data_IF_616129861535
#
_entry.id   IF_616129861535
#
_cell.length_a   1.000
_cell.length_b   1.000
_cell.length_c   1.000
_cell.angle_alpha   90.00
_cell.angle_beta   90.00
_cell.angle_gamma   90.00
#
_symmetry.space_group_name_H-M   'P 1'
#
loop_
_entity.id
_entity.type
_entity.pdbx_description
1 polymer ?
#
# COMPACT_ATOMS: atom_id res chain seq x y z
N UNK A 1 -18.17 -19.57 32.04
CA UNK A 1 -17.08 -19.04 31.79
C UNK A 1 -15.83 -20.03 31.38
N UNK A 2 -14.79 -19.82 30.28
CA UNK A 2 -13.74 -20.51 29.66
C UNK A 2 -12.90 -19.26 29.82
N UNK A 3 -11.89 -20.16 31.04
CA UNK A 3 -10.19 -19.11 31.21
C UNK A 3 -10.00 -19.41 30.19
N UNK A 4 -9.37 -18.42 29.74
CA UNK A 4 -8.24 -18.35 28.70
C UNK A 4 -6.90 -18.51 29.59
N UNK A 5 -6.05 -19.49 28.78
CA UNK A 5 -4.70 -19.77 29.40
C UNK A 5 -3.82 -18.43 28.60
N UNK A 6 -2.97 -17.58 29.50
CA UNK A 6 -1.99 -16.66 28.46
C UNK A 6 -0.56 -17.56 29.05
N UNK A 7 -0.43 -17.92 27.02
CA UNK A 7 1.18 -18.92 26.85
C UNK A 7 2.10 -17.45 26.98
N UNK A 8 3.03 -17.32 27.67
CA UNK A 8 3.88 -16.53 28.26
C UNK A 8 5.02 -16.99 27.11
N UNK A 9 5.22 -16.15 26.00
CA UNK A 9 6.18 -16.48 24.75
C UNK A 9 7.41 -15.52 25.44
N UNK A 10 8.66 -16.44 25.57
CA UNK A 10 9.56 -15.62 25.86
C UNK A 10 10.64 -15.70 24.30
N UNK A 11 11.32 -14.18 24.10
CA UNK A 11 11.94 -14.06 23.34
C UNK A 11 13.28 -13.98 23.49
N UNK A 12 13.90 -14.70 22.55
CA UNK A 12 15.57 -15.14 22.96
C UNK A 12 16.23 -13.61 22.89
N UNK A 13 17.17 -13.07 23.81
CA UNK A 13 17.80 -12.03 23.90
C UNK A 13 19.27 -12.49 23.24
N UNK A 14 19.49 -11.59 21.77
CA UNK A 14 20.93 -11.56 21.43
C UNK A 14 21.92 -11.22 21.90
N UNK A 15 22.36 -12.01 23.03
CA UNK A 15 24.32 -11.09 23.58
C UNK A 15 25.19 -10.82 22.44
N UNK A 16 25.54 -9.70 22.27
CA UNK A 16 26.63 -9.10 21.88
C UNK A 16 28.10 -9.60 22.81
N UNK A 17 28.56 -10.19 22.28
CA UNK A 17 30.66 -10.42 22.90
C UNK A 17 31.14 -10.43 21.63
N UNK A 18 32.03 -9.05 21.39
CA UNK A 18 33.01 -9.35 20.73
C UNK A 18 34.43 -9.57 21.78
N UNK A 19 35.11 -10.38 21.40
CA UNK A 19 36.74 -10.20 22.07
C UNK A 19 37.42 -10.05 21.75
N UNK A 20 37.95 -9.08 22.00
CA UNK A 20 39.31 -8.21 22.07
C UNK A 20 40.81 -9.27 22.07
N UNK A 21 41.69 -9.54 20.98
CA UNK A 21 43.14 -10.14 21.26
C UNK A 21 43.81 -9.09 20.96
N UNK A 22 44.71 -9.52 22.50
CA UNK A 22 45.74 -8.42 22.29
C UNK A 22 47.50 -9.08 22.16
N UNK A 23 47.94 -8.75 21.66
CA UNK A 23 49.82 -8.49 22.10
C UNK A 23 50.32 -10.04 21.36
N UNK A 24 51.14 -9.66 20.23
CA UNK A 24 52.44 -10.16 20.59
C UNK A 24 53.85 -9.33 19.25
N UNK A 25 54.13 -8.37 20.16
CA UNK A 25 55.51 -7.82 19.77
C UNK A 25 56.61 -8.81 19.86
N UNK A 26 57.54 -9.39 18.45
CA UNK A 26 59.02 -9.92 18.62
C UNK A 26 59.27 -9.08 17.70
N UNK A 27 60.48 -8.57 18.10
CA UNK A 27 61.53 -8.01 17.35
C UNK A 27 62.43 -8.95 16.39
N UNK A 28 62.27 -8.87 15.22
CA UNK A 28 63.89 -9.33 14.62
C UNK A 28 64.42 -8.46 13.53
N UNK A 29 65.13 -7.65 13.49
CA UNK A 29 66.15 -6.94 12.61
C UNK A 29 66.56 -8.20 11.74
N UNK A 30 66.08 -8.00 10.26
CA UNK A 30 67.18 -8.22 9.11
C UNK A 30 66.65 -7.55 7.77
N UNK A 31 67.14 -6.14 7.21
CA UNK A 31 67.95 -6.19 5.59
C UNK A 31 66.59 -5.51 4.55
N UNK A 32 66.83 -4.04 4.22
CA UNK A 32 66.40 -3.83 3.47
C UNK A 32 67.17 -4.40 1.69
N UNK A 33 66.29 -4.83 1.15
CA UNK A 33 66.61 -5.33 -0.02
C UNK A 33 65.22 -5.62 -0.65
N UNK A 34 63.89 -5.36 -1.02
CA UNK A 34 63.31 -5.38 -1.68
C UNK A 34 61.91 -4.76 -2.08
N UNK A 35 62.00 -3.55 -2.08
CA UNK A 35 60.85 -2.98 -1.62
C UNK A 35 59.94 -2.24 -3.14
N UNK A 36 60.59 -2.86 -4.44
CA UNK A 36 59.87 -2.73 -5.38
C UNK A 36 58.90 -3.08 -6.28
N UNK A 37 58.67 -4.35 -5.69
CA UNK A 37 58.15 -5.52 -6.81
C UNK A 37 56.71 -5.52 -6.48
N UNK A 38 56.18 -5.37 -5.02
CA UNK A 38 55.07 -5.65 -4.02
C UNK A 38 53.86 -4.49 -4.32
N UNK A 39 54.44 -3.30 -4.60
CA UNK A 39 53.40 -2.55 -4.44
C UNK A 39 52.40 -2.10 -5.60
N UNK A 40 53.10 -2.87 -7.01
CA UNK A 40 52.24 -3.12 -8.28
C UNK A 40 50.61 -3.93 -7.81
N UNK A 41 50.99 -5.36 -7.56
CA UNK A 41 49.94 -6.34 -7.41
C UNK A 41 48.65 -5.73 -6.03
N UNK A 42 49.28 -5.49 -5.36
CA UNK A 42 48.58 -4.27 -3.78
C UNK A 42 47.77 -3.12 -4.95
N UNK A 43 48.34 -2.34 -5.36
CA UNK A 43 47.22 -1.36 -6.23
C UNK A 43 46.16 -2.17 -6.98
N UNK A 44 46.46 -3.19 -7.95
CA UNK A 44 45.52 -4.12 -8.88
C UNK A 44 44.56 -4.33 -7.66
N UNK A 45 44.60 -5.00 -6.62
CA UNK A 45 43.68 -5.77 -5.90
C UNK A 45 42.82 -4.83 -5.08
N UNK A 46 43.15 -3.40 -4.62
CA UNK A 46 42.73 -2.13 -4.40
C UNK A 46 41.98 -1.38 -5.20
N UNK A 47 41.78 -1.35 -6.57
CA UNK A 47 41.33 -0.99 -7.80
C UNK A 47 40.41 -1.97 -7.94
N UNK A 48 40.36 -3.63 -7.97
CA UNK A 48 39.70 -4.37 -8.06
C UNK A 48 38.84 -4.26 -7.23
N UNK A 49 39.19 -4.18 -6.00
CA UNK A 49 37.68 -4.45 -4.75
C UNK A 49 37.06 -3.37 -4.82
N UNK A 50 37.49 -2.25 -5.12
CA UNK A 50 36.73 -0.29 -5.37
C UNK A 50 35.65 -0.86 -6.13
N UNK A 51 36.00 -1.32 -7.91
CA UNK A 51 35.16 -1.79 -8.94
C UNK A 51 34.23 -2.66 -8.23
N UNK A 52 34.04 -3.68 -7.21
CA UNK A 52 33.12 -4.57 -6.76
C UNK A 52 32.01 -4.01 -5.76
N UNK A 53 31.81 -2.78 -5.27
CA UNK A 53 31.70 -1.83 -4.50
C UNK A 53 30.46 -1.08 -5.21
N UNK A 54 30.16 -1.37 -6.36
CA UNK A 54 29.23 -0.91 -7.01
C UNK A 54 27.61 -1.52 -6.27
N UNK A 55 27.72 -0.72 -5.17
CA UNK A 55 26.44 -1.06 -4.82
C UNK A 55 25.85 -0.92 -6.26
N UNK A 56 24.76 -1.86 -6.21
CA UNK A 56 23.30 -1.91 -6.89
C UNK A 56 22.76 -0.92 -6.42
N UNK A 57 22.20 0.38 -7.05
CA UNK A 57 21.76 1.27 -6.91
C UNK A 57 20.30 0.52 -7.30
N UNK A 58 18.88 0.12 -6.27
CA UNK A 58 18.07 -0.06 -6.31
C UNK A 58 17.25 0.86 -7.12
N UNK A 59 17.22 0.86 -8.37
CA UNK A 59 16.69 1.65 -9.31
C UNK A 59 14.90 1.82 -9.07
N UNK A 60 14.66 3.38 -7.93
CA UNK A 60 13.20 3.07 -7.63
C UNK A 60 12.57 3.36 -9.23
N UNK A 61 11.71 2.23 -9.44
CA UNK A 61 10.68 2.49 -10.42
C UNK A 61 9.55 3.60 -9.96
N UNK A 62 9.27 3.36 -8.69
CA UNK A 62 8.19 4.68 -8.77
C UNK A 62 8.42 5.91 -8.33
N UNK A 63 7.87 6.53 -9.17
CA UNK A 63 8.07 8.26 -9.42
C UNK A 63 7.44 9.00 -8.69
N UNK A 64 8.13 10.74 -9.06
CA UNK A 64 7.17 11.72 -7.96
C UNK A 64 6.14 11.65 -8.91
N UNK A 65 6.29 11.30 -10.23
CA UNK A 65 4.94 11.54 -11.15
C UNK A 65 3.71 10.47 -10.92
N UNK A 66 4.42 8.93 -10.24
CA UNK A 66 3.95 8.23 -9.67
C UNK A 66 2.58 8.71 -8.46
N UNK A 67 3.74 8.91 -7.48
CA UNK A 67 2.94 9.89 -6.13
C UNK A 67 1.88 10.79 -6.58
N UNK A 68 2.66 11.54 -7.36
CA UNK A 68 0.96 13.16 -7.66
C UNK A 68 -0.32 12.15 -8.20
N UNK A 69 0.18 11.29 -9.10
CA UNK A 69 -1.03 10.83 -10.03
C UNK A 69 -1.59 10.22 -9.00
N UNK A 70 -1.37 9.24 -8.18
CA UNK A 70 -1.83 8.80 -6.72
C UNK A 70 -2.75 9.87 -5.67
N UNK A 71 -2.41 10.71 -5.80
CA UNK A 71 -2.47 11.63 -4.83
C UNK A 71 -3.83 12.41 -5.35
N UNK A 72 -3.81 12.91 -6.55
CA UNK A 72 -4.37 14.07 -7.14
C UNK A 72 -5.71 12.73 -7.18
N UNK A 73 -5.60 11.21 -7.77
CA UNK A 73 -6.81 10.91 -8.14
C UNK A 73 -7.67 10.45 -6.62
N UNK A 74 -6.64 10.26 -5.45
CA UNK A 74 -7.64 10.12 -3.94
C UNK A 74 -7.44 11.14 -3.60
N UNK A 75 -7.16 12.68 -3.88
CA UNK A 75 -8.24 13.72 -3.16
C UNK A 75 -9.05 13.77 -4.01
N UNK A 76 -8.94 14.07 -5.62
CA UNK A 76 -10.44 13.83 -6.43
C UNK A 76 -11.12 13.18 -5.99
N UNK A 77 -11.30 11.99 -5.81
CA UNK A 77 -12.48 11.32 -5.59
C UNK A 77 -12.92 11.56 -3.88
N UNK A 78 -11.92 11.69 -2.73
CA UNK A 78 -12.45 12.16 -1.39
C UNK A 78 -13.42 13.65 -1.69
N UNK A 79 -12.62 14.47 -1.85
CA UNK A 79 -13.79 15.84 -2.77
C UNK A 79 -14.90 15.66 -3.39
N UNK A 80 -15.23 14.70 -4.14
CA UNK A 80 -16.37 14.37 -4.92
C UNK A 80 -17.60 13.37 -3.91
N UNK A 81 -16.80 13.18 -3.30
CA UNK A 81 -17.75 12.13 -2.08
C UNK A 81 -17.93 12.79 -1.09
N UNK A 82 -17.42 13.71 -0.84
CA UNK A 82 -17.73 14.86 0.25
C UNK A 82 -18.92 16.09 -0.13
N UNK A 83 -18.40 16.62 -1.82
CA UNK A 83 -19.03 17.06 -2.32
C UNK A 83 -21.16 16.71 -2.62
N UNK A 84 -20.70 15.13 -2.67
CA UNK A 84 -22.32 14.24 -3.25
C UNK A 84 -22.91 14.12 -1.88
N UNK A 85 -22.28 14.02 -0.60
CA UNK A 85 -23.28 13.65 0.30
C UNK A 85 -22.92 14.79 1.39
N UNK A 86 -22.60 15.91 1.64
CA UNK A 86 -22.53 16.83 2.24
C UNK A 86 -23.96 17.56 1.84
N UNK A 87 -24.09 17.55 3.22
CA UNK A 87 -25.84 18.07 3.81
C UNK A 87 -27.09 17.41 3.38
N UNK A 88 -27.04 16.01 3.11
CA UNK A 88 -27.87 14.82 2.98
C UNK A 88 -28.86 14.90 4.75
N UNK A 89 -29.92 14.81 4.43
CA UNK A 89 -30.85 14.48 5.56
C UNK A 89 -30.11 13.60 6.03
N UNK A 90 -31.42 13.22 7.29
CA UNK A 90 -31.16 11.60 7.46
C UNK A 90 -32.20 10.68 6.70
N UNK A 91 -33.05 10.97 6.06
CA UNK A 91 -34.05 10.31 5.36
C UNK A 91 -33.25 10.03 4.34
N UNK A 92 -32.39 10.96 3.28
CA UNK A 92 -31.47 10.88 2.09
C UNK A 92 -30.52 9.96 2.91
N UNK A 93 -29.98 10.29 3.48
CA UNK A 93 -28.98 8.95 3.89
C UNK A 93 -29.40 7.72 3.90
N UNK A 94 -30.75 7.58 4.31
CA UNK A 94 -31.32 6.50 4.58
C UNK A 94 -31.99 5.45 3.30
N UNK A 95 -32.09 6.46 2.31
CA UNK A 95 -32.51 6.45 1.31
C UNK A 95 -32.48 5.23 0.47
N UNK A 96 -33.41 3.94 -0.15
CA UNK A 96 -33.20 2.96 -0.68
C UNK A 96 -33.58 3.11 -2.02
N UNK A 97 -33.66 3.04 -3.27
CA UNK A 97 -34.16 2.49 -4.52
C UNK A 97 -35.63 1.00 -4.44
N UNK A 98 -34.56 0.26 -3.63
CA UNK A 98 -35.37 -0.69 -2.99
C UNK A 98 -34.97 -1.36 -2.24
N UNK A 99 -35.80 -2.70 -1.58
CA UNK A 99 -35.39 -3.41 -0.46
C UNK A 99 -33.74 -4.31 -0.64
N UNK A 100 -33.79 -4.33 -2.17
CA UNK A 100 -32.55 -5.20 -2.25
C UNK A 100 -31.51 -4.35 -2.44
N UNK A 101 -31.38 -3.27 -2.95
CA UNK A 101 -30.25 -1.93 -3.20
C UNK A 101 -29.40 -1.44 -1.87
N UNK A 102 -28.69 -0.77 -1.98
CA UNK A 102 -27.82 -0.52 -0.45
C UNK A 102 -28.63 1.38 -0.81
N UNK A 103 -28.73 1.59 0.45
CA UNK A 103 -28.39 3.23 0.89
C UNK A 103 -27.17 3.63 0.87
N UNK A 104 -27.33 5.43 0.25
CA UNK A 104 -26.24 6.28 0.34
C UNK A 104 -24.96 6.21 1.64
N UNK A 105 -25.59 5.46 2.85
CA UNK A 105 -25.04 5.55 3.89
C UNK A 105 -24.17 4.21 3.77
N UNK A 106 -25.03 3.17 3.17
CA UNK A 106 -24.61 1.69 2.97
C UNK A 106 -23.73 1.91 2.07
N UNK A 107 -23.62 2.74 0.94
CA UNK A 107 -22.17 2.83 0.51
C UNK A 107 -21.37 3.52 0.71
N UNK A 108 -21.30 4.11 1.43
CA UNK A 108 -20.41 5.44 2.50
C UNK A 108 -19.88 4.02 3.45
N UNK A 109 -20.23 3.07 4.15
CA UNK A 109 -19.90 2.52 5.07
C UNK A 109 -18.86 1.61 4.39
N UNK A 110 -19.48 0.68 3.08
CA UNK A 110 -18.59 0.10 2.28
C UNK A 110 -17.29 0.43 1.61
N UNK A 111 -17.32 1.75 1.30
CA UNK A 111 -16.37 2.65 1.13
C UNK A 111 -15.29 2.43 2.01
N UNK A 112 -15.72 2.70 3.56
CA UNK A 112 -15.02 2.83 4.63
C UNK A 112 -14.16 1.84 5.28
N UNK A 113 -15.40 0.76 4.81
CA UNK A 113 -14.34 -0.68 5.03
C UNK A 113 -13.52 -1.08 4.26
N UNK A 114 -13.44 -0.65 2.98
CA UNK A 114 -12.40 -0.40 1.64
C UNK A 114 -11.31 0.02 2.13
N UNK A 115 -11.59 1.28 2.84
CA UNK A 115 -10.15 1.99 2.98
C UNK A 115 -9.31 1.09 3.68
N UNK A 116 -9.61 0.49 5.23
CA UNK A 116 -9.39 -0.29 6.00
C UNK A 116 -8.62 -1.72 5.53
N UNK A 117 -9.43 -2.66 4.59
CA UNK A 117 -9.11 -3.77 3.45
C UNK A 117 -7.87 -2.94 2.87
N UNK A 118 -7.73 -2.36 1.70
CA UNK A 118 -6.46 -1.68 1.11
C UNK A 118 -5.60 -1.11 1.95
N UNK A 119 -6.40 -1.03 2.89
CA UNK A 119 -4.33 -0.24 4.23
C UNK A 119 -3.82 -1.69 4.23
N UNK A 120 -4.75 -2.60 5.14
CA UNK A 120 -4.12 -3.77 5.70
C UNK A 120 -3.25 -4.56 4.13
N UNK A 121 -3.72 -4.49 3.48
CA UNK A 121 -3.32 -5.41 2.14
C UNK A 121 -1.88 -4.52 1.57
N UNK A 122 -1.96 -3.19 1.69
CA UNK A 122 -0.24 -2.80 1.65
C UNK A 122 0.74 -3.06 2.91
N UNK A 123 0.22 -3.01 3.50
CA UNK A 123 1.00 -3.39 5.17
C UNK A 123 1.62 -4.68 5.05
N UNK A 124 0.69 -6.03 4.38
CA UNK A 124 1.12 -7.04 4.16
C UNK A 124 2.25 -7.06 2.86
N UNK A 125 1.80 -6.25 1.62
CA UNK A 125 2.57 -6.20 0.20
C UNK A 125 4.12 -5.87 1.19
N UNK A 126 3.96 -4.57 1.84
CA UNK A 126 5.08 -3.87 2.42
C UNK A 126 6.22 -5.08 3.44
N UNK A 127 5.27 -5.56 4.01
CA UNK A 127 6.38 -6.88 4.74
C UNK A 127 7.39 -7.73 3.60
N UNK A 128 6.79 -7.76 2.80
CA UNK A 128 7.55 -8.78 1.68
C UNK A 128 8.68 -8.19 1.41
N UNK A 129 9.89 -8.36 0.97
CA UNK A 129 11.34 -8.34 0.06
C UNK A 129 10.77 -7.48 -1.22
N UNK A 130 11.32 -6.43 -1.66
CA UNK A 130 11.03 -5.50 -2.81
C UNK A 130 11.56 -6.68 -4.02
N UNK A 131 10.71 -6.33 -5.19
CA UNK A 131 10.78 -7.23 -6.42
C UNK A 131 10.63 -6.38 -7.47
N UNK A 132 11.29 -5.51 -7.76
CA UNK A 132 10.89 -4.79 -9.15
C UNK A 132 10.73 -5.58 -10.90
N UNK A 133 11.17 -6.92 -10.48
CA UNK A 133 11.05 -7.81 -11.88
C UNK A 133 9.81 -7.96 -11.96
N UNK A 134 9.46 -8.10 -10.79
CA UNK A 134 7.31 -8.46 -11.02
C UNK A 134 6.59 -7.23 -11.59
N UNK A 135 7.57 -6.19 -12.11
CA UNK A 135 6.62 -5.28 -12.16
C UNK A 135 6.34 -5.96 -14.18
N UNK A 136 6.96 -6.53 -14.77
CA UNK A 136 6.54 -7.15 -15.82
C UNK A 136 4.98 -7.74 -15.90
N UNK A 137 5.04 -8.57 -14.65
CA UNK A 137 3.54 -9.44 -14.24
C UNK A 137 2.01 -8.31 -14.14
N UNK A 138 2.89 -7.10 -13.67
CA UNK A 138 1.74 -6.43 -13.72
C UNK A 138 0.68 -5.55 -14.76
N UNK A 139 -0.43 -5.64 -14.89
CA UNK A 139 -1.44 -4.56 -16.04
C UNK A 139 -0.70 -3.81 -15.60
N UNK A 140 -1.04 -2.52 -16.86
CA UNK A 140 -0.91 -1.02 -17.16
C UNK A 140 -2.16 -0.67 -16.42
N UNK A 141 -1.75 0.86 -15.58
CA UNK A 141 -2.81 1.57 -14.78
C UNK A 141 -4.43 1.53 -15.68
N UNK A 142 -4.00 1.93 -16.92
CA UNK A 142 -5.49 1.36 -17.74
C UNK A 142 -6.22 0.61 -17.92
N UNK A 143 -5.34 -0.72 -17.41
CA UNK A 143 -6.49 -1.53 -17.62
C UNK A 143 -7.45 -1.58 -16.00
N UNK A 144 -6.81 -1.39 -14.92
CA UNK A 144 -6.99 -1.81 -13.75
C UNK A 144 -8.42 0.18 -13.44
N UNK A 145 -8.38 0.79 -14.27
CA UNK A 145 -9.49 2.15 -14.44
C UNK A 145 -10.62 1.41 -15.21
N UNK A 146 -9.92 0.74 -16.30
CA UNK A 146 -11.43 -0.02 -17.03
C UNK A 146 -11.96 -1.07 -16.59
N UNK A 147 -11.36 -2.33 -15.54
CA UNK A 147 -12.06 -2.68 -14.85
C UNK A 147 -12.86 -2.02 -13.97
N UNK A 148 -12.06 -1.64 -13.33
CA UNK A 148 -13.26 -0.48 -12.28
C UNK A 148 -14.61 0.63 -12.78
N UNK A 149 -14.49 0.55 -13.99
CA UNK A 149 -15.42 1.21 -14.76
C UNK A 149 -16.39 0.61 -15.16
N UNK A 150 -16.24 -0.76 -15.24
CA UNK A 150 -17.16 -1.80 -15.61
C UNK A 150 -18.23 -1.50 -15.41
N UNK A 151 -19.13 -1.43 -15.63
CA UNK A 151 -20.99 -1.47 -15.38
C UNK A 151 -21.28 -2.83 -14.79
N UNK A 152 -21.26 -4.04 -15.13
CA UNK A 152 -21.60 -5.54 -14.74
C UNK A 152 -21.38 -5.36 -12.96
N UNK A 153 -22.16 -5.79 -12.41
CA UNK A 153 -22.36 -5.89 -11.17
C UNK A 153 -21.87 -6.95 -10.55
N UNK A 154 -21.45 -5.82 -9.48
CA UNK A 154 -20.10 -7.10 -8.61
C UNK A 154 -21.04 -7.09 -6.88
N UNK A 155 -20.89 -8.66 -6.56
CA UNK A 155 -20.67 -8.51 -5.32
C UNK A 155 -19.65 -8.38 -4.27
N UNK A 156 -20.41 -7.71 -3.26
CA UNK A 156 -19.12 -6.89 -2.23
C UNK A 156 -18.51 -8.82 -1.84
N UNK A 157 -17.38 -8.53 -0.87
CA UNK A 157 -16.93 -9.40 -0.23
C UNK A 157 -17.27 -9.43 1.02
N UNK A 158 -17.22 -10.40 1.80
CA UNK A 158 -17.94 -10.32 2.81
C UNK A 158 -17.57 -9.77 3.93
N UNK A 159 -16.38 -9.55 4.04
CA UNK A 159 -15.49 -8.13 5.11
C UNK A 159 -15.74 -6.98 4.51
N UNK A 160 -16.40 -6.32 3.66
CA UNK A 160 -16.82 -5.36 3.00
C UNK A 160 -18.30 -4.85 2.87
N UNK A 161 -18.79 -6.16 3.00
CA UNK A 161 -20.55 -5.92 3.13
C UNK A 161 -21.19 -5.14 4.01
N UNK A 162 -21.77 -3.95 3.93
CA UNK A 162 -22.46 -3.09 4.73
C UNK A 162 -23.25 -3.39 5.51
N UNK A 163 -23.50 -3.60 6.82
CA UNK A 163 -24.21 -3.69 7.95
C UNK A 163 -25.68 -2.57 8.73
N UNK A 164 -25.08 -1.83 7.67
CA UNK A 164 -25.96 -0.27 7.75
C UNK A 164 -26.14 -0.01 9.58
N UNK A 165 -24.94 -0.18 10.13
CA UNK A 165 -24.59 0.01 11.53
C UNK A 165 -24.62 1.49 11.92
N UNK A 166 -23.58 2.03 10.97
CA UNK A 166 -23.00 4.06 11.02
C UNK A 166 -24.34 4.43 10.39
N UNK A 167 -25.34 5.40 10.86
CA UNK A 167 -26.04 6.24 10.35
C UNK A 167 -25.72 7.86 9.82
N UNK A 168 -26.52 8.11 9.19
CA UNK A 168 -26.50 9.50 8.47
C UNK A 168 -24.95 9.92 7.98
N UNK A 169 -24.24 11.32 8.32
CA UNK A 169 -22.91 11.93 8.32
C UNK A 169 -21.73 11.02 8.76
N UNK A 170 -22.22 10.45 10.03
CA UNK A 170 -20.82 9.32 10.50
C UNK A 170 -20.50 8.54 9.16
N UNK A 171 -21.54 7.85 8.41
CA UNK A 171 -20.80 7.20 7.35
C UNK A 171 -19.66 7.65 6.58
N UNK A 172 -19.87 9.61 6.39
CA UNK A 172 -18.42 9.96 6.31
C UNK A 172 -17.56 10.67 6.49
N UNK A 173 -17.85 10.35 8.18
CA UNK A 173 -16.42 10.47 8.84
C UNK A 173 -15.93 9.18 8.89
N UNK A 174 -16.35 8.20 9.01
CA UNK A 174 -15.72 6.70 8.92
C UNK A 174 -14.97 6.77 7.97
N UNK A 175 -15.31 7.05 6.53
CA UNK A 175 -14.61 6.90 5.16
C UNK A 175 -14.01 7.77 5.15
N UNK A 176 -13.59 9.16 5.90
CA UNK A 176 -12.39 10.12 5.55
C UNK A 176 -11.67 9.98 6.35
N UNK A 177 -11.58 9.05 7.46
CA UNK A 177 -10.60 8.76 8.09
C UNK A 177 -9.55 7.51 7.71
N UNK A 178 -10.26 6.76 7.27
CA UNK A 178 -9.49 6.00 6.61
C UNK A 178 -8.57 6.22 4.96
N UNK A 179 -9.74 7.37 4.61
CA UNK A 179 -9.16 8.03 2.96
C UNK A 179 -8.35 8.85 3.51
N UNK A 180 -8.16 9.48 4.75
CA UNK A 180 -6.83 10.59 4.94
C UNK A 180 -5.68 10.00 5.38
N UNK A 181 -5.82 8.60 5.58
CA UNK A 181 -4.67 7.72 6.24
C UNK A 181 -3.96 7.42 5.26
N UNK A 182 -4.69 6.91 4.04
CA UNK A 182 -4.09 6.31 2.54
C UNK A 182 -3.10 7.28 1.66
N UNK A 183 -4.09 8.45 1.94
CA UNK A 183 -3.42 9.66 1.13
C UNK A 183 -2.17 10.14 1.58
N UNK A 184 -2.29 10.15 3.25
CA UNK A 184 -1.30 10.36 3.98
C UNK A 184 0.47 9.78 3.98
N UNK A 185 -0.11 8.11 3.73
CA UNK A 185 0.67 6.83 3.60
C UNK A 185 1.73 7.31 2.35
N UNK A 186 0.85 7.87 0.95
CA UNK A 186 0.96 7.78 -0.23
C UNK A 186 1.47 9.02 -0.23
N UNK A 187 1.65 10.26 0.21
CA UNK A 187 2.03 11.71 0.37
C UNK A 187 3.74 11.32 1.00
N UNK A 188 3.89 10.50 2.16
CA UNK A 188 5.05 10.44 2.91
C UNK A 188 5.84 9.37 2.96
N UNK A 189 5.37 8.03 2.17
CA UNK A 189 6.10 6.82 2.22
C UNK A 189 7.26 6.87 1.53
N UNK A 190 8.31 6.39 2.00
CA UNK A 190 10.03 6.00 1.28
C UNK A 190 9.90 4.81 0.55
N UNK A 191 9.07 3.95 0.44
CA UNK A 191 8.91 2.56 -0.23
C UNK A 191 8.76 2.75 -1.80
N UNK A 192 9.27 2.10 -2.60
CA UNK A 192 8.70 1.92 -3.97
C UNK A 192 7.83 0.80 -4.32
N UNK A 193 6.37 1.50 -4.56
CA UNK A 193 4.85 0.77 -4.52
C UNK A 193 5.51 0.19 -5.94
N UNK A 194 5.67 0.14 -6.68
CA UNK A 194 6.16 -0.75 -7.43
C UNK A 194 7.07 -1.90 -7.21
N UNK A 195 7.40 -2.15 -6.05
CA UNK A 195 8.55 -3.09 -5.85
C UNK A 195 7.86 -3.82 -4.94
N UNK A 196 6.36 -4.07 -4.74
CA UNK A 196 5.67 -4.92 -3.69
C UNK A 196 4.40 -5.35 -3.89
N UNK A 197 4.42 -6.28 -4.62
CA UNK A 197 3.40 -7.27 -4.91
C UNK A 197 2.43 -8.55 -4.12
N UNK A 198 1.17 -8.53 -4.73
CA UNK A 198 0.36 -9.44 -3.98
C UNK A 198 0.03 -10.21 -5.25
N UNK A 199 -0.23 -11.92 -5.06
CA UNK A 199 -0.88 -12.64 -6.21
C UNK A 199 -2.17 -12.36 -6.48
N UNK A 200 -3.05 -12.51 -7.59
CA UNK A 200 -4.20 -12.27 -7.48
C UNK A 200 -4.47 -13.44 -8.24
N UNK A 201 -5.42 -14.42 -7.04
CA UNK A 201 -6.35 -15.45 -7.23
C UNK A 201 -5.50 -16.63 -7.91
N UNK A 202 -4.85 -17.25 -8.00
CA UNK A 202 -3.93 -18.20 -8.26
C UNK A 202 -3.29 -18.12 -9.76
N UNK A 203 -3.54 -16.97 -10.15
CA UNK A 203 -2.72 -16.26 -11.63
C UNK A 203 -1.26 -15.86 -11.23
N UNK A 204 -0.65 -16.05 -12.31
CA UNK A 204 0.61 -15.82 -12.38
C UNK A 204 0.78 -14.02 -12.69
N UNK A 205 -0.16 -13.51 -12.81
CA UNK A 205 0.13 -11.78 -12.65
C UNK A 205 -0.31 -11.14 -11.36
N UNK A 206 0.31 -9.98 -11.30
CA UNK A 206 1.07 -9.22 -9.94
C UNK A 206 -0.12 -8.19 -9.81
N UNK A 207 -0.04 -7.92 -8.98
CA UNK A 207 -0.63 -6.48 -8.33
C UNK A 207 0.31 -5.34 -7.77
N UNK A 208 1.00 -4.84 -8.07
CA UNK A 208 1.84 -3.66 -7.01
C UNK A 208 1.22 -2.83 -6.23
N UNK A 209 1.35 -2.00 -5.09
CA UNK A 209 0.73 -1.54 -4.57
C UNK A 209 0.15 -0.17 -5.24
N UNK A 210 1.04 0.40 -5.96
CA UNK A 210 0.65 1.20 -6.64
C UNK A 210 -0.10 0.47 -7.69
N UNK A 211 -0.41 -0.34 -8.47
CA UNK A 211 -1.78 -0.73 -8.68
C UNK A 211 -3.27 -0.96 -7.94
N UNK A 212 -2.50 -1.25 -6.72
CA UNK A 212 -3.50 -1.58 -5.50
C UNK A 212 -4.21 0.07 -5.47
N UNK A 213 -3.49 0.64 -5.72
CA UNK A 213 -4.22 2.47 -5.45
C UNK A 213 -4.79 3.16 -6.18
N UNK A 214 -4.42 2.18 -8.00
CA UNK A 214 -5.36 3.02 -8.79
C UNK A 214 -6.83 2.24 -8.75
N UNK A 215 -6.15 0.76 -8.45
CA UNK A 215 -8.11 0.29 -8.06
C UNK A 215 -8.88 0.41 -6.88
N UNK A 216 -8.06 1.24 -6.09
CA UNK A 216 -9.20 2.13 -4.65
C UNK A 216 -9.61 3.77 -5.40
N UNK A 217 -8.62 4.19 -5.78
CA UNK A 217 -9.76 5.58 -6.29
C UNK A 217 -10.85 5.05 -7.32
N UNK A 218 -10.39 3.99 -8.50
CA UNK A 218 -11.53 3.78 -9.26
C UNK A 218 -12.63 3.12 -8.79
N UNK A 219 -12.63 1.91 -7.65
CA UNK A 219 -13.44 1.47 -6.58
C UNK A 219 -14.12 3.08 -6.14
N UNK A 220 -13.92 4.22 -5.80
CA UNK A 220 -14.26 5.18 -5.12
C UNK A 220 -15.40 5.45 -6.37
N UNK A 221 -14.70 5.84 -7.78
CA UNK A 221 -15.50 6.38 -8.76
C UNK A 221 -16.92 5.41 -9.33
N UNK A 222 -16.11 4.36 -9.37
CA UNK A 222 -17.67 3.48 -9.59
C UNK A 222 -18.61 3.44 -8.44
N UNK A 223 -18.37 3.83 -7.49
CA UNK A 223 -19.49 3.97 -6.23
C UNK A 223 -19.77 5.56 -6.51
N UNK A 224 -19.28 6.61 -6.57
CA UNK A 224 -19.74 7.70 -7.18
C UNK A 224 -20.79 7.85 -8.00
N UNK A 225 -20.88 6.87 -8.60
CA UNK A 225 -21.68 6.52 -10.07
C UNK A 225 -22.99 6.13 -9.12
N UNK A 226 -23.07 5.02 -8.57
CA UNK A 226 -23.85 4.97 -7.60
C UNK A 226 -24.63 5.74 -6.79
N UNK A 227 -23.66 6.30 -6.33
CA UNK A 227 -24.39 7.47 -5.19
C UNK A 227 -25.39 8.46 -6.24
N UNK A 228 -24.81 8.85 -7.18
CA UNK A 228 -25.44 9.88 -8.23
C UNK A 228 -26.61 8.82 -8.81
N UNK A 229 -26.34 8.02 -9.22
CA UNK A 229 -27.60 7.18 -9.47
C UNK A 229 -28.73 7.23 -8.52
N UNK A 230 -28.47 6.74 -6.94
CA UNK A 230 -29.37 6.83 -6.15
C UNK A 230 -29.81 8.51 -6.04
N UNK A 231 -28.97 9.71 -5.89
CA UNK A 231 -29.97 11.14 -5.95
C UNK A 231 -30.68 11.31 -7.10
N UNK A 232 -30.85 10.44 -8.24
CA UNK A 232 -31.68 11.01 -9.57
C UNK A 232 -32.64 10.24 -9.53
N UNK A 233 -32.77 9.13 -8.36
CA UNK A 233 -34.14 8.11 -7.93
C UNK A 233 -35.52 9.08 -8.12
N UNK A 234 -36.55 8.91 -8.73
CA UNK A 234 -37.79 10.09 -8.69
C UNK A 234 -38.22 9.90 -7.32
N UNK A 235 -37.86 9.19 -6.66
CA UNK A 235 -38.37 8.83 -5.14
C UNK A 235 -37.57 9.52 -4.40
N UNK A 236 -36.22 10.11 -4.89
CA UNK A 236 -35.22 10.10 -3.64
C UNK A 236 -36.02 11.77 -2.99
N UNK A 237 -35.78 11.86 -2.00
CA UNK A 237 -36.33 12.64 -1.00
C UNK A 237 -35.65 14.09 -1.38
N UNK A 238 -36.84 14.98 -1.28
CA UNK A 238 -36.26 16.52 -1.44
C UNK A 238 -36.18 16.83 -0.07
#
# INVERSE_FOLDING_TARGET
RQRFRRTNIKFPTIGNTCPLAANFFRHSNSKCIFMGRLLRPLLFFLTLFVTICTYSQQTFKWTDADRKFLVDNLERTKLEIIKDTRGLTTEQWAYREDSTKWSIGQVLEHLGLYERIFAQEADIMLSSKPDPQLDSLSLPDTSYINWMNDPSPHKAEWNAEPLGLIKGIDNLSFYLFGRNHIIDFIKNTTYDLKAHFTYRWGKEQRRSIHALMVVHFGHTDRHLKQINRIKNDPKFPM
#
